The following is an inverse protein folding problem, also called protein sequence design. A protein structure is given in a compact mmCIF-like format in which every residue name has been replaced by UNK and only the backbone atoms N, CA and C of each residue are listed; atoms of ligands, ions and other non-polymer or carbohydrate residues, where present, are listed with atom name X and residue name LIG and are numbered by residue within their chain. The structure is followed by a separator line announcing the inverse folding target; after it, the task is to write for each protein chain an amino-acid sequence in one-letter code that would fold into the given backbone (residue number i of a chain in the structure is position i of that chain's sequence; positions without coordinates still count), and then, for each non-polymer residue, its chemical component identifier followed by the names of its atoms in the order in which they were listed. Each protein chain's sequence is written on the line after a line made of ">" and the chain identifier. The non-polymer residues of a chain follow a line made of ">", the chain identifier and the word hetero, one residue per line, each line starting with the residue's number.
data_IF_277354073441
#
_entry.id   IF_277354073441
#
_cell.length_a   1.000
_cell.length_b   1.000
_cell.length_c   1.000
_cell.angle_alpha   90.00
_cell.angle_beta   90.00
_cell.angle_gamma   90.00
#
_symmetry.space_group_name_H-M   'P 1'
#
loop_
_entity.id
_entity.type
_entity.pdbx_description
1 polymer ?
#
# COMPACT_ATOMS: atom_id res chain seq x y z
N UNK A 1 67.67 21.36 2.34
CA UNK A 1 67.00 21.61 1.37
C UNK A 1 66.51 19.81 1.20
N UNK A 2 67.15 19.00 1.49
CA UNK A 2 66.31 17.17 0.85
C UNK A 2 65.21 16.66 2.08
N UNK A 3 65.42 17.38 3.22
CA UNK A 3 64.19 16.67 4.10
C UNK A 3 62.73 17.27 3.86
N UNK A 4 62.71 18.54 3.53
CA UNK A 4 61.01 19.24 3.30
C UNK A 4 60.60 18.25 1.83
N UNK A 5 61.43 18.13 0.82
CA UNK A 5 61.15 17.84 -0.25
C UNK A 5 60.58 16.04 0.12
N UNK A 6 61.13 15.43 0.97
CA UNK A 6 60.44 14.06 1.17
C UNK A 6 59.18 14.08 2.02
N UNK A 7 59.06 14.98 2.81
CA UNK A 7 57.73 15.70 3.57
C UNK A 7 56.89 15.87 2.20
N UNK A 8 56.71 16.56 1.45
CA UNK A 8 55.82 16.95 0.44
C UNK A 8 55.77 15.46 -0.34
N UNK A 9 56.19 14.39 0.04
CA UNK A 9 55.80 13.36 -1.01
C UNK A 9 55.05 12.79 -0.10
N UNK A 10 55.29 12.61 0.78
CA UNK A 10 54.63 11.61 2.04
C UNK A 10 53.32 12.46 1.84
N UNK A 11 52.85 13.60 2.38
CA UNK A 11 51.87 14.34 2.29
C UNK A 11 50.77 14.25 1.02
N UNK A 12 51.80 14.12 -0.55
CA UNK A 12 51.13 13.77 -1.65
C UNK A 12 50.57 12.57 -1.70
N UNK A 13 51.56 11.23 -1.38
CA UNK A 13 50.79 9.96 -1.26
C UNK A 13 49.60 9.24 -0.26
N UNK A 14 49.25 10.22 1.13
CA UNK A 14 48.56 10.37 2.15
C UNK A 14 47.29 11.31 1.42
N UNK A 15 47.10 11.89 0.77
CA UNK A 15 46.22 12.90 0.35
C UNK A 15 45.45 12.14 -0.81
N UNK A 16 46.21 11.02 -1.70
CA UNK A 16 46.05 10.16 -2.96
C UNK A 16 45.08 9.02 -2.17
N UNK A 17 45.28 8.49 -0.75
CA UNK A 17 44.33 7.51 -0.04
C UNK A 17 43.43 7.85 0.22
N UNK A 18 42.88 9.14 0.45
CA UNK A 18 41.61 9.72 0.66
C UNK A 18 40.39 10.21 -0.38
N UNK A 19 41.43 9.45 -1.97
CA UNK A 19 40.65 10.06 -3.18
C UNK A 19 39.95 8.85 -3.06
N UNK A 20 40.03 7.68 -3.00
CA UNK A 20 38.60 6.34 -2.63
C UNK A 20 37.95 6.65 -1.58
N UNK A 21 37.09 7.82 -2.15
CA UNK A 21 35.57 7.66 -1.39
C UNK A 21 34.70 6.74 -2.38
N UNK A 22 34.32 5.69 -2.08
CA UNK A 22 33.28 4.33 -2.63
C UNK A 22 32.78 5.28 -3.96
N UNK A 23 32.74 4.79 -5.26
CA UNK A 23 32.41 4.92 -6.43
C UNK A 23 30.68 4.51 -5.65
N UNK A 24 30.06 4.56 -5.51
CA UNK A 24 28.26 4.27 -5.48
C UNK A 24 28.35 3.77 -6.89
N UNK A 25 29.05 2.27 -6.94
CA UNK A 25 28.05 1.23 -7.79
C UNK A 25 26.55 0.78 -7.12
N UNK A 26 26.10 1.69 -6.44
CA UNK A 26 24.27 1.34 -6.24
C UNK A 26 24.37 1.09 -7.88
N UNK A 27 23.23 -0.25 -8.23
CA UNK A 27 22.84 -0.82 -9.34
C UNK A 27 21.69 0.28 -9.02
N UNK A 28 21.70 1.30 -10.38
CA UNK A 28 20.65 2.55 -10.29
C UNK A 28 19.15 2.09 -9.77
N UNK A 29 18.67 2.09 -8.62
CA UNK A 29 17.16 1.16 -8.01
C UNK A 29 16.56 2.25 -9.53
N UNK A 30 15.87 0.93 -10.26
CA UNK A 30 14.76 1.42 -11.25
C UNK A 30 14.20 2.03 -10.92
N UNK A 31 13.74 2.93 -11.32
CA UNK A 31 12.83 3.91 -11.23
C UNK A 31 11.01 3.03 -10.99
N UNK A 32 10.99 3.80 -9.63
CA UNK A 32 9.41 2.15 -9.17
C UNK A 32 8.62 2.57 -10.37
N UNK A 33 7.59 1.71 -10.90
CA UNK A 33 6.94 1.44 -12.22
C UNK A 33 6.31 2.89 -12.37
N UNK A 34 6.32 4.23 -13.47
CA UNK A 34 4.70 5.26 -13.54
C UNK A 34 3.58 4.36 -13.37
N UNK A 35 2.69 5.53 -13.97
CA UNK A 35 1.54 5.65 -14.15
C UNK A 35 1.13 5.31 -14.93
N UNK A 36 0.27 3.32 -15.61
CA UNK A 36 0.27 3.26 -17.34
C UNK A 36 1.02 2.13 -17.73
N UNK A 37 2.04 1.53 -17.01
CA UNK A 37 3.08 0.76 -17.07
C UNK A 37 2.41 -0.74 -17.78
N UNK A 38 3.52 -1.79 -18.86
CA UNK A 38 3.22 -2.81 -19.35
C UNK A 38 3.35 -3.34 -18.08
N UNK A 39 3.08 -4.99 -18.48
CA UNK A 39 3.48 -6.10 -17.35
C UNK A 39 5.04 -5.95 -17.39
N UNK A 40 5.49 -5.89 -18.58
CA UNK A 40 6.99 -5.87 -18.75
C UNK A 40 7.34 -4.89 -18.01
N UNK A 41 6.85 -3.94 -17.66
CA UNK A 41 7.64 -2.62 -17.52
C UNK A 41 7.68 -3.00 -15.68
N UNK A 42 6.49 -3.36 -15.51
CA UNK A 42 6.37 -4.13 -13.82
C UNK A 42 7.33 -5.28 -13.80
N UNK A 43 7.65 -6.30 -14.32
CA UNK A 43 8.54 -7.13 -14.22
C UNK A 43 9.69 -6.81 -14.29
N UNK A 44 9.99 -6.04 -15.14
CA UNK A 44 11.38 -5.09 -14.93
C UNK A 44 11.90 -4.36 -13.77
N UNK A 45 10.95 -4.07 -13.03
CA UNK A 45 11.08 -3.14 -11.78
C UNK A 45 11.32 -4.11 -10.93
N UNK A 46 10.23 -5.01 -10.91
CA UNK A 46 10.45 -6.58 -9.90
C UNK A 46 11.85 -7.45 -10.17
N UNK A 47 12.31 -7.46 -10.94
CA UNK A 47 13.74 -8.24 -11.19
C UNK A 47 14.71 -6.91 -10.57
N UNK A 48 14.72 -5.98 -11.35
CA UNK A 48 15.80 -4.79 -10.42
C UNK A 48 16.00 -4.93 -9.28
N UNK A 49 14.30 -4.81 -8.36
CA UNK A 49 14.61 -4.88 -6.91
C UNK A 49 15.22 -6.22 -6.36
N UNK A 50 14.31 -7.30 -6.97
CA UNK A 50 14.95 -8.30 -6.33
C UNK A 50 16.89 -8.96 -6.51
N UNK A 51 16.90 -8.29 -7.92
CA UNK A 51 18.55 -8.27 -7.96
C UNK A 51 19.44 -7.54 -6.87
N UNK A 52 19.33 -6.38 -6.56
CA UNK A 52 19.64 -5.65 -5.87
C UNK A 52 18.91 -6.02 -3.90
N UNK A 53 17.88 -6.51 -3.42
CA UNK A 53 17.83 -6.08 -2.68
C UNK A 53 17.49 -7.73 -2.20
N UNK A 54 17.10 -8.90 -2.84
CA UNK A 54 16.94 -10.13 -2.21
C UNK A 54 18.17 -10.81 -1.56
N UNK A 55 18.07 -11.34 -0.28
CA UNK A 55 19.26 -12.06 0.05
C UNK A 55 19.66 -12.84 -0.65
N UNK A 56 19.41 -13.46 -1.29
CA UNK A 56 18.94 -14.90 -2.23
C UNK A 56 19.69 -14.07 -3.42
N UNK A 57 20.24 -13.06 -3.84
CA UNK A 57 19.78 -12.61 -5.58
C UNK A 57 20.50 -13.32 -6.58
N UNK A 58 21.75 -13.96 -5.81
CA UNK A 58 22.66 -15.08 -6.44
C UNK A 58 22.13 -16.26 -7.27
N UNK A 59 20.70 -16.54 -6.43
CA UNK A 59 20.06 -17.66 -7.10
C UNK A 59 19.45 -17.32 -7.92
N UNK A 60 18.76 -16.51 -8.00
CA UNK A 60 17.59 -15.50 -9.43
C UNK A 60 18.41 -15.93 -10.48
N UNK A 61 17.50 -17.10 -11.42
CA UNK A 61 17.74 -17.43 -12.67
C UNK A 61 18.30 -16.19 -13.88
N UNK A 62 19.49 -16.49 -14.66
CA UNK A 62 19.60 -15.47 -15.55
C UNK A 62 18.85 -15.06 -16.16
N UNK A 63 18.64 -13.69 -16.80
CA UNK A 63 17.55 -12.82 -16.95
C UNK A 63 16.73 -13.71 -18.68
N UNK A 64 17.59 -14.52 -19.39
CA UNK A 64 16.73 -15.10 -20.45
C UNK A 64 16.31 -16.28 -20.37
N UNK A 65 15.82 -16.81 -18.96
CA UNK A 65 15.38 -17.77 -18.44
C UNK A 65 13.85 -17.22 -17.78
N UNK A 66 13.50 -15.63 -17.62
CA UNK A 66 13.05 -15.18 -16.71
C UNK A 66 11.71 -14.77 -17.93
N UNK A 67 10.41 -15.30 -17.36
CA UNK A 67 9.15 -14.38 -18.26
C UNK A 67 8.79 -13.06 -18.12
N UNK A 68 9.14 -12.60 -18.43
CA UNK A 68 8.86 -11.38 -18.54
C UNK A 68 7.10 -10.61 -19.17
N UNK A 69 6.67 -11.47 -19.83
CA UNK A 69 5.20 -11.54 -20.02
C UNK A 69 4.64 -12.03 -18.74
N UNK A 70 5.11 -12.48 -18.22
CA UNK A 70 3.75 -13.45 -16.89
C UNK A 70 3.28 -12.20 -16.44
N UNK A 71 2.39 -12.41 -15.70
CA UNK A 71 1.58 -11.62 -14.55
C UNK A 71 3.27 -11.54 -13.33
N UNK A 72 2.63 -10.38 -12.70
CA UNK A 72 3.63 -9.85 -11.39
C UNK A 72 3.50 -11.02 -10.66
N UNK A 73 2.76 -11.72 -9.78
CA UNK A 73 2.48 -12.39 -9.22
C UNK A 73 3.63 -13.49 -9.19
N UNK A 74 2.98 -14.04 -10.54
CA UNK A 74 3.97 -15.31 -10.75
C UNK A 74 5.16 -15.05 -11.66
N UNK A 75 5.88 -14.00 -12.15
CA UNK A 75 7.03 -13.11 -12.19
C UNK A 75 8.04 -13.20 -11.41
N UNK A 76 7.72 -12.79 -9.85
CA UNK A 76 7.73 -12.66 -8.64
C UNK A 76 8.43 -13.90 -8.10
N UNK A 77 7.52 -14.94 -8.18
CA UNK A 77 7.71 -15.92 -7.35
C UNK A 77 8.54 -17.24 -8.39
N UNK A 78 8.52 -16.62 -9.53
CA UNK A 78 9.66 -17.24 -10.22
C UNK A 78 10.99 -17.14 -9.56
N UNK A 79 11.75 -16.07 -9.03
CA UNK A 79 12.65 -15.75 -8.51
C UNK A 79 13.02 -16.14 -7.45
N UNK A 80 12.07 -16.52 -6.38
CA UNK A 80 12.51 -17.11 -5.41
C UNK A 80 13.34 -18.56 -4.91
N UNK A 81 14.16 -18.16 -4.50
CA UNK A 81 15.29 -19.56 -3.89
C UNK A 81 14.57 -20.10 -3.07
N UNK A 82 14.85 -21.44 -3.13
CA UNK A 82 13.88 -22.44 -2.35
C UNK A 82 14.80 -22.41 -0.41
N UNK A 83 15.83 -21.79 -0.49
CA UNK A 83 16.43 -21.31 0.91
C UNK A 83 15.60 -20.28 1.61
N UNK A 84 14.70 -19.49 0.76
CA UNK A 84 13.72 -18.47 1.21
C UNK A 84 12.41 -19.06 1.65
N UNK A 85 12.39 -19.87 3.14
CA UNK A 85 11.05 -20.41 3.62
C UNK A 85 11.98 -21.70 4.33
N UNK A 86 10.44 -22.23 4.55
CA UNK A 86 10.77 -23.65 5.53
C UNK A 86 10.38 -24.85 4.35
N UNK A 87 11.77 -25.39 4.52
CA UNK A 87 11.72 -27.07 3.70
C UNK A 87 11.57 -28.06 5.23
N UNK A 88 11.09 -28.79 4.67
CA UNK A 88 10.90 -30.28 5.80
C UNK A 88 10.50 -31.34 4.87
N UNK A 89 10.99 -32.54 5.06
CA UNK A 89 10.96 -33.63 4.42
C UNK A 89 11.18 -33.83 2.97
N UNK A 90 12.04 -32.83 2.14
CA UNK A 90 12.43 -32.28 0.68
C UNK A 90 11.06 -31.96 0.30
N UNK A 91 9.95 -31.02 0.81
CA UNK A 91 9.02 -30.48 0.52
C UNK A 91 9.09 -28.40 1.14
N UNK A 92 9.35 -27.95 0.07
CA UNK A 92 9.53 -26.63 0.37
C UNK A 92 7.51 -26.06 1.00
N UNK A 93 7.61 -25.36 2.01
CA UNK A 93 6.45 -25.41 2.48
C UNK A 93 5.50 -23.94 2.46
N UNK A 94 6.53 -22.91 2.22
CA UNK A 94 6.22 -21.63 2.15
C UNK A 94 7.44 -20.43 2.03
N UNK A 95 7.79 -19.70 1.32
CA UNK A 95 8.28 -19.09 1.38
C UNK A 95 8.19 -17.45 2.29
N UNK A 96 9.40 -16.70 2.91
CA UNK A 96 9.54 -16.00 3.99
C UNK A 96 9.07 -14.75 2.80
N UNK A 97 10.07 -14.42 1.68
CA UNK A 97 9.07 -13.74 0.89
C UNK A 97 8.27 -13.28 -0.24
N UNK A 98 7.18 -12.59 0.03
CA UNK A 98 5.81 -12.64 -0.73
C UNK A 98 5.27 -11.13 -1.45
N UNK A 99 4.37 -11.17 -2.27
CA UNK A 99 3.92 -10.14 -3.03
C UNK A 99 1.98 -10.19 -2.22
N UNK A 100 2.22 -9.09 -2.33
CA UNK A 100 0.53 -8.70 -2.00
C UNK A 100 0.01 -7.81 -2.91
N UNK A 101 -0.83 -7.96 -3.94
CA UNK A 101 -1.69 -7.14 -4.76
C UNK A 101 -2.37 -6.68 -3.86
N UNK A 102 -2.32 -5.26 -3.72
CA UNK A 102 -2.99 -4.05 -2.53
C UNK A 102 -4.99 -4.00 -3.42
N UNK A 103 -5.61 -4.73 -3.91
CA UNK A 103 -6.83 -5.00 -4.68
C UNK A 103 -8.04 -5.12 -3.48
N UNK A 104 -7.37 -6.08 -2.82
CA UNK A 104 -8.06 -7.40 -1.51
C UNK A 104 -8.30 -7.18 -0.25
N UNK A 105 -7.56 -6.00 0.27
CA UNK A 105 -7.33 -5.98 1.39
C UNK A 105 -8.48 -4.75 1.92
N UNK A 106 -9.84 -5.38 1.43
CA UNK A 106 -11.46 -4.96 2.60
C UNK A 106 -10.90 -4.88 3.83
N UNK A 107 -9.98 -4.41 4.85
CA UNK A 107 -9.94 -4.63 6.26
C UNK A 107 -10.92 -3.52 6.64
N UNK A 108 -12.00 -3.72 7.19
CA UNK A 108 -13.75 -3.23 7.94
C UNK A 108 -13.92 -1.70 7.66
N UNK A 109 -12.47 -1.31 7.44
CA UNK A 109 -12.50 0.31 7.47
C UNK A 109 -11.26 0.97 6.51
N UNK A 110 -11.34 0.77 5.37
CA UNK A 110 -9.89 0.56 4.55
C UNK A 110 -10.00 2.30 4.23
N UNK A 111 -8.81 2.81 4.91
CA UNK A 111 -8.12 4.48 4.23
C UNK A 111 -7.13 3.35 2.98
N UNK A 112 -7.10 2.10 2.60
CA UNK A 112 -5.97 2.37 1.81
C UNK A 112 -6.81 1.48 0.40
N UNK A 113 -8.16 1.36 0.15
CA UNK A 113 -9.49 1.02 -0.80
C UNK A 113 -8.75 2.20 -2.40
N UNK A 114 -9.02 1.67 -3.35
CA UNK A 114 -8.46 3.12 -4.33
C UNK A 114 -9.35 4.07 -4.56
N UNK A 115 -10.77 3.79 -3.86
CA UNK A 115 -11.59 4.87 -4.00
C UNK A 115 -12.10 4.83 -2.24
N UNK A 116 -11.91 5.92 -1.63
CA UNK A 116 -12.72 6.00 0.07
C UNK A 116 -13.31 7.02 -0.09
N UNK A 117 -13.83 7.52 1.03
CA UNK A 117 -14.69 8.65 1.70
C UNK A 117 -13.40 9.69 2.30
N UNK A 118 -12.63 8.47 3.05
CA UNK A 118 -11.35 8.82 3.89
C UNK A 118 -12.00 9.17 5.50
N UNK A 119 -12.89 8.05 5.81
CA UNK A 119 -13.35 7.88 6.97
C UNK A 119 -13.53 6.70 7.57
N UNK A 120 -13.44 6.20 8.71
CA UNK A 120 -13.63 5.22 9.77
C UNK A 120 -15.36 5.44 10.22
N UNK A 121 -15.74 4.24 10.43
CA UNK A 121 -17.01 4.38 10.71
C UNK A 121 -16.92 2.66 11.65
N UNK A 122 -18.22 2.59 12.46
CA UNK A 122 -18.91 1.37 13.37
C UNK A 122 -20.29 1.28 13.10
N UNK A 123 -21.57 0.34 12.33
CA UNK A 123 -22.39 -0.17 12.65
C UNK A 123 -23.01 -0.37 13.67
N UNK A 124 -24.10 0.07 14.11
CA UNK A 124 -25.18 -0.29 15.46
C UNK A 124 -26.79 -0.53 14.49
N UNK A 125 -27.07 -1.68 15.22
CA UNK A 125 -28.31 -2.17 14.79
C UNK A 125 -29.22 -1.33 15.46
N UNK A 126 -30.22 -0.77 15.22
CA UNK A 126 -31.21 0.22 15.71
C UNK A 126 -32.55 -0.95 15.91
N UNK A 127 -33.12 -0.37 17.56
CA UNK A 127 -33.41 -1.90 17.86
C UNK A 127 -35.04 -0.94 18.60
N UNK A 128 -35.91 -2.06 18.81
CA UNK A 128 -36.87 -1.04 19.95
C UNK A 128 -36.74 -1.17 21.04
N UNK A 129 -37.78 -0.30 22.11
CA UNK A 129 -37.96 -0.71 23.24
C UNK A 129 -37.56 -1.93 23.48
N UNK A 130 -37.40 -2.91 23.78
CA UNK A 130 -37.49 -4.40 23.53
C UNK A 130 -36.28 -4.59 23.63
N UNK A 131 -35.21 -3.87 23.11
CA UNK A 131 -34.37 -4.20 22.69
C UNK A 131 -34.02 -5.49 21.27
N UNK A 132 -34.94 -5.43 20.23
CA UNK A 132 -35.36 -6.32 19.38
C UNK A 132 -34.99 -5.73 18.47
N UNK A 133 -34.20 -6.36 17.73
CA UNK A 133 -33.58 -5.63 16.02
C UNK A 133 -34.88 -5.33 14.99
N UNK A 134 -34.48 -3.86 14.43
CA UNK A 134 -35.88 -3.33 13.52
C UNK A 134 -34.86 -3.82 12.27
N UNK A 135 -33.86 -4.38 11.89
CA UNK A 135 -33.50 -4.77 10.47
C UNK A 135 -33.22 -3.30 9.97
N UNK A 136 -32.50 -2.29 10.23
CA UNK A 136 -31.50 -1.66 9.95
C UNK A 136 -30.67 -0.74 10.82
N UNK A 137 -29.68 -0.25 10.62
CA UNK A 137 -28.51 0.56 10.84
C UNK A 137 -28.47 2.00 10.81
N UNK A 138 -27.58 1.96 12.20
CA UNK A 138 -27.19 3.42 11.93
C UNK A 138 -25.54 3.55 11.94
N UNK A 139 -24.37 4.37 11.13
CA UNK A 139 -23.60 4.33 11.33
C UNK A 139 -22.82 5.59 12.27
N UNK A 140 -21.88 5.31 13.20
CA UNK A 140 -21.11 5.91 13.98
C UNK A 140 -19.36 5.78 13.02
N UNK A 141 -19.44 7.48 13.35
CA UNK A 141 -17.43 7.97 12.20
C UNK A 141 -16.90 7.63 13.42
N UNK A 142 -16.02 7.14 13.44
CA UNK A 142 -14.74 6.70 14.25
C UNK A 142 -13.44 7.70 14.41
N UNK A 143 -13.52 7.98 12.95
CA UNK A 143 -12.20 8.87 12.20
C UNK A 143 -12.67 9.85 11.14
N UNK A 144 -12.09 10.41 11.10
CA UNK A 144 -12.06 11.60 9.38
C UNK A 144 -10.59 11.61 9.29
N UNK A 145 -10.16 10.70 8.21
CA UNK A 145 -8.93 11.72 8.05
C UNK A 145 -9.18 13.63 7.17
N UNK A 146 -8.12 14.09 7.52
CA UNK A 146 -7.93 15.76 7.24
C UNK A 146 -7.97 15.65 5.71
N UNK A 147 -8.25 16.46 4.73
CA UNK A 147 -8.34 16.46 3.60
C UNK A 147 -9.18 15.77 2.76
N UNK A 148 -9.69 15.07 2.99
CA UNK A 148 -10.47 13.45 2.35
C UNK A 148 -12.04 14.07 1.93
N UNK A 149 -12.08 13.33 0.70
CA UNK A 149 -14.06 13.66 0.77
C UNK A 149 -14.30 13.85 1.85
N UNK A 150 -14.61 13.46 3.15
CA UNK A 150 -15.00 12.79 4.19
C UNK A 150 -15.33 14.70 5.34
N UNK A 151 -14.05 14.81 5.29
CA UNK A 151 -13.51 15.76 5.80
C UNK A 151 -14.12 17.36 4.92
N UNK A 152 -14.16 16.84 4.10
CA UNK A 152 -14.55 17.97 2.95
C UNK A 152 -15.83 18.53 2.92
N UNK A 153 -16.63 17.19 2.77
CA UNK A 153 -18.57 17.14 3.40
C UNK A 153 -18.74 17.33 4.88
N UNK A 154 -17.52 17.94 5.30
CA UNK A 154 -17.89 18.55 7.00
C UNK A 154 -18.10 17.54 8.04
N UNK A 155 -18.01 16.17 7.82
CA UNK A 155 -17.60 15.27 8.60
C UNK A 155 -16.91 15.17 9.71
N UNK A 156 -17.50 14.76 11.01
CA UNK A 156 -16.60 15.03 12.09
C UNK A 156 -16.64 13.33 12.88
N UNK A 157 -15.19 13.44 13.47
CA UNK A 157 -15.71 11.92 14.69
C UNK A 157 -17.05 12.37 15.63
N UNK A 158 -17.87 11.39 15.49
CA UNK A 158 -19.11 11.05 16.45
C UNK A 158 -20.17 11.53 15.64
N UNK A 159 -20.22 12.34 14.69
CA UNK A 159 -21.26 12.04 13.45
C UNK A 159 -22.11 10.68 13.33
N UNK A 160 -22.96 10.46 13.60
CA UNK A 160 -24.32 9.56 12.97
C UNK A 160 -24.74 9.79 11.21
N UNK A 161 -24.49 8.73 10.34
CA UNK A 161 -24.77 8.75 9.30
C UNK A 161 -26.15 8.22 9.63
N UNK A 162 -27.46 8.22 9.59
CA UNK A 162 -28.61 7.84 9.89
C UNK A 162 -29.68 7.31 8.13
N UNK A 163 -28.98 7.67 7.23
CA UNK A 163 -29.61 7.60 5.91
C UNK A 163 -28.45 7.85 4.93
N UNK A 164 -28.75 7.08 3.47
CA UNK A 164 -27.94 7.25 2.43
C UNK A 164 -28.70 7.24 1.16
N UNK A 165 -28.54 8.09 -0.10
CA UNK A 165 -29.22 8.45 -1.31
C UNK A 165 -30.53 9.50 -0.72
N UNK A 166 -30.36 9.86 0.27
CA UNK A 166 -31.29 10.99 0.85
C UNK A 166 -32.68 9.85 2.00
N UNK A 167 -32.11 8.85 1.96
CA UNK A 167 -33.31 8.10 2.66
C UNK A 167 -32.54 7.52 3.85
N UNK A 168 -33.63 7.20 5.46
CA UNK A 168 -33.37 6.45 6.17
C UNK A 168 -33.20 5.00 5.81
N UNK A 169 -32.67 4.55 5.54
CA UNK A 169 -32.53 2.88 4.93
C UNK A 169 -31.14 2.09 4.47
N UNK A 170 -30.22 2.45 5.96
CA UNK A 170 -28.77 1.62 5.68
C UNK A 170 -29.09 -0.02 6.33
N UNK A 171 -28.95 -0.91 5.48
CA UNK A 171 -29.36 -2.24 5.93
C UNK A 171 -27.94 -3.10 5.79
N UNK A 172 -28.20 -4.53 5.68
CA UNK A 172 -27.00 -5.54 5.62
C UNK A 172 -26.67 -5.65 4.09
N UNK A 173 -27.87 -5.31 3.46
CA UNK A 173 -27.31 -5.89 1.59
C UNK A 173 -26.44 -4.44 1.12
N UNK A 174 -26.88 -2.92 2.21
CA UNK A 174 -26.36 -1.69 1.13
C UNK A 174 -25.29 -1.09 2.01
N UNK A 175 -25.14 -1.22 2.69
CA UNK A 175 -23.72 -0.57 3.81
C UNK A 175 -22.69 -0.69 3.46
N UNK A 176 -22.30 -0.74 2.30
CA UNK A 176 -21.23 -0.90 1.70
C UNK A 176 -21.02 -0.14 0.59
N UNK A 177 -22.13 0.97 0.77
CA UNK A 177 -22.49 2.24 -0.38
C UNK A 177 -21.43 3.44 0.75
N UNK A 178 -21.29 3.08 2.48
CA UNK A 178 -20.52 3.71 3.34
C UNK A 178 -19.06 3.44 3.20
N UNK A 179 -18.89 2.65 2.50
CA UNK A 179 -17.03 2.20 2.00
C UNK A 179 -16.72 3.32 0.61
N UNK A 180 -17.12 3.55 -0.19
CA UNK A 180 -16.90 3.83 -1.77
C UNK A 180 -17.71 3.93 -2.23
N UNK A 181 -17.91 4.24 -3.64
CA UNK A 181 -19.14 4.93 -4.55
C UNK A 181 -18.93 6.25 -5.38
N UNK A 182 -19.78 6.54 -5.86
CA UNK A 182 -19.97 7.92 -6.64
C UNK A 182 -21.27 8.88 -5.82
N UNK A 183 -21.26 10.06 -6.31
CA UNK A 183 -21.51 10.74 -5.83
C UNK A 183 -23.41 10.71 -5.34
N UNK A 184 -23.07 10.38 -4.07
CA UNK A 184 -24.40 10.61 -3.29
C UNK A 184 -24.90 11.41 -2.23
N UNK A 185 -26.04 11.07 -1.70
CA UNK A 185 -27.06 12.23 -0.58
C UNK A 185 -26.45 11.64 0.94
N UNK A 186 -26.04 11.74 2.14
CA UNK A 186 -26.40 11.01 2.87
C UNK A 186 -26.98 11.91 3.74
N UNK A 187 -27.90 11.03 5.21
CA UNK A 187 -28.64 11.58 6.28
C UNK A 187 -27.50 12.11 7.26
N UNK A 188 -27.15 12.96 8.46
CA UNK A 188 -26.11 13.08 9.28
C UNK A 188 -26.45 14.18 10.16
N UNK A 189 -26.53 13.49 11.50
CA UNK A 189 -26.95 14.03 12.65
C UNK A 189 -25.48 14.06 13.60
N UNK A 190 -25.52 15.02 14.13
CA UNK A 190 -24.42 15.78 14.82
C UNK A 190 -24.88 15.56 16.58
N UNK A 191 -24.29 15.24 17.52
CA UNK A 191 -25.20 15.07 18.78
C UNK A 191 -26.81 15.29 18.60
N UNK A 192 -27.35 16.61 19.44
CA UNK A 192 -28.63 16.88 18.94
C UNK A 192 -29.18 17.30 18.50
N UNK A 193 -28.12 17.97 17.43
CA UNK A 193 -28.92 18.68 16.09
C UNK A 193 -30.25 18.11 15.21
N UNK A 194 -30.14 18.51 14.35
CA UNK A 194 -30.96 18.27 13.47
C UNK A 194 -30.02 17.29 12.12
N UNK A 195 -30.98 16.70 11.36
CA UNK A 195 -30.62 16.12 10.30
C UNK A 195 -30.26 16.64 9.45
N UNK A 196 -29.14 16.86 8.96
CA UNK A 196 -28.77 17.56 7.68
C UNK A 196 -28.24 16.54 6.83
N UNK A 197 -28.35 17.25 5.20
CA UNK A 197 -28.20 16.61 3.99
C UNK A 197 -27.32 16.97 3.72
N UNK A 198 -26.34 16.05 3.50
CA UNK A 198 -24.53 15.75 3.06
C UNK A 198 -24.63 15.18 1.46
N UNK A 199 -23.71 16.33 0.94
CA UNK A 199 -23.46 15.69 -0.79
C UNK A 199 -22.09 15.35 -0.21
N UNK A 200 -22.11 13.87 -0.90
CA UNK A 200 -20.71 13.25 -0.98
C UNK A 200 -19.91 12.25 -1.97
N UNK A 201 -18.70 12.17 -2.26
CA UNK A 201 -18.53 11.25 -3.27
C UNK A 201 -17.05 10.90 -2.94
N UNK A 202 -16.71 9.66 -3.37
CA UNK A 202 -15.57 9.10 -3.10
C UNK A 202 -14.27 9.74 -3.34
N UNK A 203 -13.19 9.38 -3.23
CA UNK A 203 -12.34 10.26 -4.08
C UNK A 203 -12.32 8.99 -4.91
N UNK A 204 -11.53 9.84 -6.38
CA UNK A 204 -11.20 9.43 -7.56
C UNK A 204 -10.17 8.98 -7.49
N UNK A 205 -9.60 7.77 -7.82
CA UNK A 205 -8.04 7.26 -8.27
C UNK A 205 -7.71 8.29 -9.29
N UNK A 206 -6.59 8.83 -8.75
CA UNK A 206 -6.38 10.33 -9.92
C UNK A 206 -5.98 9.36 -11.08
N UNK A 207 -5.62 8.24 -11.08
CA UNK A 207 -5.68 7.21 -12.23
C UNK A 207 -5.98 5.88 -11.91
N UNK A 208 -6.70 4.85 -12.37
CA UNK A 208 -6.41 3.51 -11.79
C UNK A 208 -5.08 2.67 -12.00
N UNK A 209 -4.29 2.19 -11.03
CA UNK A 209 -3.48 1.44 -11.11
C UNK A 209 -3.45 0.10 -11.37
N UNK A 210 -3.31 -0.17 -12.38
CA UNK A 210 -2.87 -1.81 -13.04
C UNK A 210 -2.84 -2.79 -11.45
N UNK A 211 -1.92 -2.01 -10.89
CA UNK A 211 -0.60 -2.91 -10.12
C UNK A 211 -0.46 -2.06 -8.84
N UNK A 212 -1.40 -1.79 -7.49
CA UNK A 212 -0.99 -1.58 -6.69
C UNK A 212 -0.38 -2.87 -6.17
N UNK A 213 1.18 -2.89 -5.99
CA UNK A 213 1.97 -4.20 -5.46
C UNK A 213 3.18 -3.99 -4.18
N UNK A 214 2.64 -4.58 -3.30
CA UNK A 214 3.54 -4.49 -2.24
C UNK A 214 4.52 -5.74 -2.05
N UNK A 215 5.90 -5.74 -2.60
CA UNK A 215 6.74 -6.80 -2.42
C UNK A 215 7.40 -6.88 -0.96
N UNK A 216 7.30 -7.63 0.02
CA UNK A 216 7.58 -8.03 0.94
C UNK A 216 8.94 -9.19 0.71
N UNK A 217 10.12 -8.58 1.20
CA UNK A 217 10.64 -9.45 0.59
C UNK A 217 12.54 -9.43 1.35
N UNK A 218 12.88 -10.55 1.99
CA UNK A 218 13.77 -10.59 2.81
C UNK A 218 15.16 -10.10 2.56
N UNK A 219 15.70 -9.51 3.18
CA UNK A 219 17.09 -8.57 2.56
C UNK A 219 18.12 -8.61 3.16
N UNK A 220 19.71 -8.58 3.09
CA UNK A 220 20.38 -8.62 3.42
C UNK A 220 20.65 -7.22 4.45
N UNK A 221 20.58 -7.45 5.92
CA UNK A 221 21.37 -6.46 6.81
C UNK A 221 22.42 -5.73 6.74
N UNK A 222 22.57 -4.84 5.64
CA UNK A 222 23.62 -4.08 5.39
C UNK A 222 23.89 -3.24 6.94
N UNK A 223 25.24 -3.80 6.93
CA UNK A 223 25.24 -2.96 8.74
C UNK A 223 26.38 -2.26 8.13
#
# INVERSE_FOLDING_TARGET
>A
MKENFQIHIWLGLLLCLLGMSCSDDTPAKGNEPGNGNTELEVNEWIESVMRSDYLWNNDIPAQDKLDFSADPQTFFSSMLSLKDGKTRNGKHLYYYSYMEKNKDYKARTSIDADDTYGMEFTLFNVVNDSNQPLGYYYARILYVLPNSPASSAGLERGDWIVGVKGKNNINSDNYGILLNGDRTQWLVKRGDTEVRTIDIEASRPWRTIPYSITMYILGEIKR
#
